data_IF_158535212310
#
_entry.id   IF_158535212310
#
_cell.length_a   1.000
_cell.length_b   1.000
_cell.length_c   1.000
_cell.angle_alpha   90.00
_cell.angle_beta   90.00
_cell.angle_gamma   90.00
#
_symmetry.space_group_name_H-M   'P 1'
#
loop_
_entity.id
_entity.type
_entity.pdbx_description
1 polymer ?
#
# COMPACT_ATOMS: atom_id res chain seq x y z
N UNK A 1 -27.26 22.41 -29.75
CA UNK A 1 -25.72 22.82 -29.51
C UNK A 1 -25.42 21.73 -28.31
N UNK A 2 -25.03 20.95 -28.51
CA UNK A 2 -24.40 19.92 -28.08
C UNK A 2 -23.03 20.19 -27.61
N UNK A 3 -22.71 20.09 -26.06
CA UNK A 3 -21.29 20.11 -25.56
C UNK A 3 -21.11 18.76 -25.69
N UNK A 4 -20.34 18.91 -26.52
CA UNK A 4 -18.97 17.59 -26.68
C UNK A 4 -17.82 17.71 -25.60
N UNK A 5 -18.04 17.49 -24.43
CA UNK A 5 -17.71 17.42 -23.15
C UNK A 5 -16.02 16.60 -24.09
N UNK A 6 -14.77 16.91 -23.99
CA UNK A 6 -13.72 16.15 -24.44
C UNK A 6 -13.10 15.23 -23.67
N UNK A 7 -14.01 14.01 -23.25
CA UNK A 7 -13.45 13.05 -22.43
C UNK A 7 -12.00 12.67 -23.23
N UNK A 8 -11.43 12.50 -24.07
CA UNK A 8 -9.98 12.01 -24.19
C UNK A 8 -9.01 13.10 -24.39
N UNK A 9 -9.31 14.53 -23.68
CA UNK A 9 -8.26 15.15 -23.48
C UNK A 9 -8.57 15.46 -22.04
N UNK A 10 -9.10 14.93 -21.01
CA UNK A 10 -9.12 14.32 -19.59
C UNK A 10 -8.56 13.21 -19.20
N UNK A 11 -8.78 12.03 -20.19
CA UNK A 11 -8.09 10.89 -20.37
C UNK A 11 -6.56 10.61 -20.57
N UNK A 12 -6.42 11.14 -21.50
CA UNK A 12 -4.75 11.90 -22.18
C UNK A 12 -4.22 12.54 -21.18
N UNK A 13 -4.74 13.46 -20.50
CA UNK A 13 -4.32 14.15 -19.16
C UNK A 13 -3.99 12.89 -18.09
N UNK A 14 -4.82 12.21 -17.51
CA UNK A 14 -5.07 10.98 -16.96
C UNK A 14 -4.22 9.58 -17.08
N UNK A 15 -3.48 9.64 -18.14
CA UNK A 15 -2.79 8.73 -18.40
C UNK A 15 -2.02 7.60 -17.10
N UNK A 16 -2.75 7.11 -16.24
CA UNK A 16 -2.53 6.08 -15.25
C UNK A 16 -2.29 4.57 -15.79
N UNK A 17 -2.68 4.40 -17.06
CA UNK A 17 -2.41 3.13 -17.48
C UNK A 17 -0.82 3.34 -17.70
N UNK A 18 -0.60 3.80 -18.92
CA UNK A 18 0.84 4.41 -18.78
C UNK A 18 2.02 4.36 -17.73
N UNK A 19 1.50 4.79 -16.78
CA UNK A 19 2.00 5.09 -14.98
C UNK A 19 2.43 3.75 -14.82
N UNK A 20 0.73 2.99 -14.59
CA UNK A 20 0.72 1.93 -14.00
C UNK A 20 2.00 0.77 -14.49
N UNK A 21 2.01 1.11 -15.82
CA UNK A 21 2.51 -0.07 -16.43
C UNK A 21 3.84 0.09 -16.37
N UNK A 22 3.96 1.60 -16.01
CA UNK A 22 5.71 1.73 -16.47
C UNK A 22 5.90 1.88 -14.62
N UNK A 23 5.42 1.70 -13.75
CA UNK A 23 5.20 1.00 -12.05
C UNK A 23 5.61 -0.64 -12.77
N UNK A 24 4.78 -1.41 -13.24
CA UNK A 24 4.64 -2.54 -13.29
C UNK A 24 6.71 -3.21 -14.09
N UNK A 25 6.69 -2.43 -15.26
CA UNK A 25 8.07 -2.90 -15.56
C UNK A 25 9.29 -2.49 -14.96
N UNK A 26 9.06 -1.51 -13.77
CA UNK A 26 10.66 -1.52 -13.67
C UNK A 26 10.91 -2.36 -12.10
N UNK A 27 11.76 -3.15 -12.75
CA UNK A 27 12.37 -3.92 -11.57
C UNK A 27 12.67 -3.19 -9.76
N UNK A 28 11.96 -3.64 -8.70
CA UNK A 28 12.51 -3.25 -7.53
C UNK A 28 13.96 -2.86 -7.27
N UNK A 29 14.83 -3.87 -7.84
CA UNK A 29 16.37 -3.25 -7.94
C UNK A 29 16.62 -1.68 -8.51
N UNK A 30 15.55 -1.22 -9.68
CA UNK A 30 15.90 -0.21 -10.05
C UNK A 30 15.77 0.54 -9.46
N UNK A 31 14.54 0.56 -8.88
CA UNK A 31 13.35 1.48 -7.83
C UNK A 31 14.42 1.60 -6.77
N UNK A 32 15.10 0.79 -6.04
CA UNK A 32 15.80 0.96 -4.61
C UNK A 32 17.17 2.24 -5.24
N UNK A 33 17.61 1.84 -6.66
CA UNK A 33 18.57 2.50 -7.40
C UNK A 33 18.14 3.93 -8.26
N UNK A 34 17.23 4.18 -7.78
CA UNK A 34 16.34 5.77 -8.11
C UNK A 34 16.06 6.10 -6.54
N UNK A 35 16.50 5.98 -5.40
CA UNK A 35 16.17 6.50 -4.30
C UNK A 35 17.03 7.68 -4.28
N UNK A 36 16.24 8.76 -4.16
CA UNK A 36 16.76 9.91 -3.54
C UNK A 36 17.94 10.04 -2.58
N UNK A 37 18.97 10.60 -2.35
CA UNK A 37 19.50 11.06 -1.25
C UNK A 37 18.52 11.95 0.23
N UNK A 38 18.27 11.53 1.30
CA UNK A 38 17.86 11.41 1.78
C UNK A 38 17.56 13.55 2.45
N UNK A 39 18.75 13.72 2.24
CA UNK A 39 19.10 15.34 2.59
C UNK A 39 18.48 15.86 1.17
N UNK A 40 17.84 15.09 -0.15
CA UNK A 40 17.65 15.89 -1.03
C UNK A 40 15.64 16.30 -0.53
N UNK A 41 15.38 14.90 -0.31
CA UNK A 41 14.24 14.34 0.42
C UNK A 41 13.27 15.70 1.30
N UNK A 42 14.41 15.85 2.49
CA UNK A 42 14.04 16.84 3.03
C UNK A 42 14.73 17.70 3.45
N UNK A 43 14.88 18.86 2.17
CA UNK A 43 15.92 20.20 2.06
C UNK A 43 14.56 20.68 2.07
N UNK A 44 14.68 21.19 3.65
CA UNK A 44 14.09 22.06 4.21
C UNK A 44 14.04 23.31 3.31
N UNK A 45 14.80 24.02 2.54
CA UNK A 45 15.21 25.39 2.67
C UNK A 45 14.41 25.51 1.23
N UNK A 46 13.85 24.42 0.73
CA UNK A 46 12.89 24.29 -0.50
C UNK A 46 11.33 24.22 -0.20
N UNK A 47 11.11 24.18 1.08
CA UNK A 47 9.89 24.12 1.76
C UNK A 47 9.50 26.13 1.29
N UNK A 48 8.15 25.87 0.35
CA UNK A 48 7.54 27.25 -0.28
C UNK A 48 6.14 27.04 -0.28
N UNK A 49 5.60 28.17 0.61
CA UNK A 49 4.10 27.98 0.80
C UNK A 49 3.83 28.42 -0.96
N UNK A 50 2.91 27.41 -1.39
CA UNK A 50 2.23 27.34 -2.72
C UNK A 50 1.41 28.86 -2.98
N UNK A 51 1.72 29.14 -4.03
CA UNK A 51 0.99 30.32 -3.99
C UNK A 51 -0.98 30.23 -4.21
N UNK A 52 -1.01 29.32 -5.30
CA UNK A 52 -2.42 28.46 -5.89
C UNK A 52 -2.37 27.64 -6.23
N UNK A 53 -3.63 26.81 -6.37
CA UNK A 53 -4.18 25.63 -5.75
C UNK A 53 -3.46 24.80 -7.28
N UNK A 54 -3.03 25.53 -8.83
CA UNK A 54 -2.67 25.36 -10.12
C UNK A 54 -0.94 25.12 -10.03
N UNK A 55 -0.64 25.80 -8.61
CA UNK A 55 0.77 25.38 -8.37
C UNK A 55 0.84 24.37 -7.54
N UNK A 56 0.30 23.90 -6.43
CA UNK A 56 -0.12 22.77 -5.78
C UNK A 56 -0.29 21.39 -6.47
N UNK A 57 -1.12 21.51 -7.51
CA UNK A 57 -1.23 20.70 -8.46
C UNK A 57 0.22 20.02 -9.26
N UNK A 58 0.83 21.04 -9.71
CA UNK A 58 1.86 20.68 -10.53
C UNK A 58 2.84 20.49 -9.68
N UNK A 59 3.30 20.96 -8.51
CA UNK A 59 3.86 20.56 -7.37
C UNK A 59 4.18 19.17 -7.12
N UNK A 60 2.99 18.61 -7.06
CA UNK A 60 2.40 17.45 -6.23
C UNK A 60 2.48 16.39 -7.55
N UNK A 61 2.48 16.83 -8.86
CA UNK A 61 2.54 15.52 -10.10
C UNK A 61 4.02 15.45 -10.63
N UNK A 62 4.35 17.18 -9.99
CA UNK A 62 6.61 16.68 -10.33
C UNK A 62 7.34 15.61 -9.10
N UNK A 63 6.63 16.24 -7.89
CA UNK A 63 7.45 15.52 -7.00
C UNK A 63 6.48 14.31 -6.88
N UNK A 64 5.41 13.71 -6.66
CA UNK A 64 5.38 12.07 -6.62
C UNK A 64 6.21 11.57 -7.87
N UNK A 65 6.27 12.07 -9.25
CA UNK A 65 7.45 11.29 -9.96
C UNK A 65 8.84 11.45 -9.62
N UNK A 66 9.32 12.70 -9.21
CA UNK A 66 10.49 12.55 -8.47
C UNK A 66 11.23 11.73 -7.94
N UNK A 67 10.15 11.73 -6.31
CA UNK A 67 10.64 10.85 -5.31
C UNK A 67 9.62 9.99 -4.91
N UNK A 68 9.23 9.12 -5.81
CA UNK A 68 8.05 7.96 -6.24
C UNK A 68 9.00 6.69 -5.39
N UNK A 69 10.03 6.14 -5.51
CA UNK A 69 11.03 5.39 -4.64
C UNK A 69 11.17 5.54 -3.52
N UNK A 70 11.23 7.08 -3.17
CA UNK A 70 11.30 7.79 -1.22
C UNK A 70 9.67 7.38 -0.86
N UNK A 71 9.01 7.80 -1.30
CA UNK A 71 7.49 7.86 -1.28
C UNK A 71 7.04 6.34 -0.98
N UNK A 72 7.77 5.10 -1.67
CA UNK A 72 7.61 3.84 -1.13
C UNK A 72 7.91 3.23 -0.06
N UNK A 73 9.14 3.74 0.02
CA UNK A 73 10.23 3.56 1.42
C UNK A 73 8.97 3.62 2.69
N UNK A 74 8.66 5.40 2.39
CA UNK A 74 8.21 5.73 3.78
C UNK A 74 6.48 5.25 3.85
N UNK A 75 5.80 4.73 2.37
CA UNK A 75 4.29 3.64 2.46
C UNK A 75 5.10 2.69 3.45
N UNK A 76 6.28 1.96 3.39
CA UNK A 76 6.35 0.65 3.56
C UNK A 76 7.24 1.13 5.16
N UNK A 77 7.23 1.90 5.43
CA UNK A 77 7.84 2.16 7.28
C UNK A 77 6.58 2.26 7.94
N UNK A 78 5.60 3.06 7.12
CA UNK A 78 4.08 3.09 7.96
C UNK A 78 3.76 1.94 7.79
N UNK A 79 3.62 1.02 7.04
CA UNK A 79 3.12 -0.21 6.80
C UNK A 79 3.58 -1.10 7.77
N UNK A 80 4.52 -0.95 8.38
CA UNK A 80 5.15 -1.76 9.32
C UNK A 80 4.75 -1.30 10.59
N UNK A 81 4.80 0.30 10.78
CA UNK A 81 4.55 0.95 11.68
C UNK A 81 3.34 0.08 12.40
N UNK A 82 2.26 0.34 11.40
CA UNK A 82 0.93 -0.21 11.56
C UNK A 82 0.59 -1.35 12.11
N UNK A 83 1.49 -2.04 11.35
CA UNK A 83 1.54 -3.96 12.07
C UNK A 83 2.20 -3.89 13.53
N UNK A 84 3.22 -3.06 13.58
CA UNK A 84 3.46 -3.41 14.67
C UNK A 84 2.81 -2.83 16.42
N UNK A 85 1.93 -1.75 15.74
CA UNK A 85 1.02 -0.99 16.67
C UNK A 85 0.31 -1.86 16.90
N UNK A 86 -0.43 -2.73 15.76
CA UNK A 86 -1.60 -3.46 16.10
C UNK A 86 -1.08 -5.00 15.99
N UNK A 87 -0.73 -5.29 16.85
CA UNK A 87 -0.41 -7.14 17.50
C UNK A 87 -0.90 -8.15 16.71
N UNK A 88 -2.47 -7.58 17.03
CA UNK A 88 -3.25 -8.62 16.87
C UNK A 88 -3.12 -8.54 15.83
N UNK A 89 -3.54 -7.71 14.27
CA UNK A 89 -3.67 -7.70 13.09
C UNK A 89 -2.42 -8.36 12.75
N UNK A 90 -1.65 -8.07 13.16
CA UNK A 90 0.12 -9.38 13.07
C UNK A 90 -0.48 -10.10 13.25
N UNK A 91 -0.70 -11.06 14.43
CA UNK A 91 -1.12 -12.36 14.81
C UNK A 91 -2.07 -12.83 13.41
N UNK A 92 -3.33 -12.18 13.52
CA UNK A 92 -4.21 -12.53 11.92
C UNK A 92 -4.00 -13.03 10.81
N UNK A 93 -2.84 -12.06 10.39
CA UNK A 93 -2.31 -12.09 9.29
C UNK A 93 -1.57 -13.41 9.11
N UNK A 94 -0.39 -13.54 10.40
CA UNK A 94 0.29 -14.55 10.44
C UNK A 94 -0.46 -15.97 10.65
N UNK A 95 -1.74 -16.12 11.19
CA UNK A 95 -2.53 -17.04 11.83
C UNK A 95 -3.35 -17.62 10.30
N UNK A 96 -4.09 -16.57 9.56
CA UNK A 96 -4.24 -16.83 8.33
C UNK A 96 -3.44 -17.04 7.30
N UNK A 97 -2.60 -16.02 6.88
CA UNK A 97 -1.21 -16.70 5.78
C UNK A 97 -0.53 -18.15 6.19
N UNK A 98 -0.39 -18.01 7.23
CA UNK A 98 0.44 -19.32 7.72
C UNK A 98 -0.79 -20.65 8.08
N UNK A 99 -1.67 -20.59 8.10
CA UNK A 99 -3.35 -21.34 8.13
C UNK A 99 -3.23 -21.87 6.94
N UNK A 100 -2.77 -21.02 6.11
CA UNK A 100 -3.68 -20.94 4.10
C UNK A 100 -2.30 -21.84 4.19
N UNK A 101 -1.07 -21.62 4.23
CA UNK A 101 -0.03 -22.12 3.34
C UNK A 101 0.14 -23.44 4.03
N UNK A 102 0.08 -24.19 5.39
CA UNK A 102 0.16 -24.96 5.76
C UNK A 102 -0.75 -26.46 5.01
N UNK A 103 -2.42 -25.60 4.75
CA UNK A 103 -3.43 -26.30 4.65
C UNK A 103 -3.59 -26.28 3.11
N UNK A 104 -2.62 -25.79 1.89
CA UNK A 104 -2.03 -25.44 0.85
C UNK A 104 -0.76 -26.75 0.50
N UNK A 105 -0.18 -27.03 1.49
CA UNK A 105 0.77 -27.90 1.79
C UNK A 105 0.24 -29.46 1.56
N UNK A 106 -0.94 -29.81 2.03
CA UNK A 106 -1.58 -30.79 2.22
C UNK A 106 -2.16 -31.38 0.86
N UNK A 107 -2.17 -30.36 -0.38
CA UNK A 107 -2.61 -30.91 -1.47
C UNK A 107 -3.72 -31.56 -1.77
N UNK A 108 -5.12 -31.37 -1.06
CA UNK A 108 -6.06 -31.45 -0.95
C UNK A 108 -5.96 -32.94 -0.79
N UNK A 109 -5.39 -33.30 0.57
CA UNK A 109 -5.26 -34.55 1.47
C UNK A 109 -5.55 -34.12 2.50
N UNK A 110 -6.55 -34.79 3.65
CA UNK A 110 -6.70 -35.06 4.97
C UNK A 110 -5.34 -35.18 5.46
N UNK A 111 -5.68 -33.97 6.92
CA UNK A 111 -4.65 -34.05 7.57
C UNK A 111 -4.49 -35.34 8.38
N UNK A 112 -3.53 -36.30 8.37
CA UNK A 112 -3.46 -37.61 9.45
C UNK A 112 -2.33 -37.14 9.97
N UNK A 113 -2.78 -37.02 11.44
CA UNK A 113 -1.49 -36.46 12.79
C UNK A 113 -2.00 -37.70 13.65
N UNK A 114 -1.85 -38.98 13.16
CA UNK A 114 -1.57 -40.33 14.22
C UNK A 114 -2.65 -40.64 14.06
N UNK A 115 -3.96 -40.41 15.38
CA UNK A 115 -4.91 -40.75 15.00
C UNK A 115 -6.25 -39.60 14.80
N UNK A 116 -5.49 -38.85 14.24
CA UNK A 116 -6.39 -37.47 14.45
C UNK A 116 -6.89 -37.07 12.85
N UNK A 117 -7.60 -37.76 12.11
CA UNK A 117 -8.10 -37.08 10.91
C UNK A 117 -8.94 -35.78 11.03
N UNK A 118 -8.19 -34.84 10.51
CA UNK A 118 -8.89 -33.66 9.43
C UNK A 118 -9.46 -33.48 8.47
N UNK A 119 -10.54 -33.46 7.91
CA UNK A 119 -10.52 -32.61 6.10
C UNK A 119 -10.37 -31.48 6.05
N UNK A 120 -9.67 -31.38 4.81
CA UNK A 120 -9.47 -29.95 4.67
C UNK A 120 -10.60 -29.04 4.56
N UNK A 121 -11.41 -29.12 4.77
CA UNK A 121 -12.97 -28.47 4.84
C UNK A 121 -12.91 -27.72 6.46
N UNK A 122 -12.53 -28.94 7.07
CA UNK A 122 -12.64 -29.15 8.71
C UNK A 122 -11.80 -27.80 8.83
N UNK A 123 -10.40 -28.13 8.47
CA UNK A 123 -9.20 -26.78 9.07
C UNK A 123 -9.50 -25.50 8.47
N UNK A 124 -10.09 -25.56 7.39
CA UNK A 124 -10.69 -23.93 6.77
C UNK A 124 -11.60 -23.80 7.65
N UNK A 125 -12.70 -24.20 8.22
CA UNK A 125 -13.54 -23.94 8.79
C UNK A 125 -13.05 -23.76 9.82
N UNK A 126 -12.10 -24.22 10.86
CA UNK A 126 -11.52 -23.71 11.98
C UNK A 126 -10.48 -23.18 11.96
N UNK A 127 -9.70 -22.83 10.85
CA UNK A 127 -9.21 -21.52 10.53
C UNK A 127 -10.18 -20.40 10.44
N UNK A 128 -11.38 -20.44 9.62
CA UNK A 128 -12.17 -19.08 10.32
C UNK A 128 -12.87 -18.86 11.04
N UNK A 129 -12.81 -19.72 11.84
CA UNK A 129 -13.41 -19.58 13.18
C UNK A 129 -12.95 -19.03 14.45
N UNK A 130 -11.39 -19.10 13.76
CA UNK A 130 -10.70 -18.28 14.97
C UNK A 130 -10.06 -16.87 14.17
N UNK A 131 -9.89 -16.84 13.13
CA UNK A 131 -9.40 -15.99 12.54
C UNK A 131 -10.21 -14.81 12.44
N UNK A 132 -11.94 -15.12 12.48
CA UNK A 132 -12.94 -14.16 12.04
C UNK A 132 -13.17 -13.30 12.90
N UNK A 133 -13.35 -14.02 14.30
CA UNK A 133 -13.01 -13.71 15.47
C UNK A 133 -12.12 -12.60 16.11
N UNK A 134 -10.94 -12.76 15.95
CA UNK A 134 -9.37 -12.17 15.87
C UNK A 134 -9.40 -10.90 14.79
N UNK A 135 -9.96 -11.22 13.59
CA UNK A 135 -10.30 -10.05 12.58
C UNK A 135 -10.81 -8.71 13.23
N UNK A 136 -12.20 -9.29 13.86
CA UNK A 136 -13.02 -8.28 14.51
C UNK A 136 -12.30 -7.44 15.66
N UNK A 137 -11.58 -8.12 16.32
CA UNK A 137 -10.66 -7.36 17.68
C UNK A 137 -9.85 -6.71 16.77
N UNK A 138 -8.66 -7.35 16.26
CA UNK A 138 -7.83 -6.58 15.37
C UNK A 138 -8.64 -5.13 14.52
N UNK A 139 -9.35 -4.87 14.01
CA UNK A 139 -10.22 -4.04 13.18
C UNK A 139 -9.28 -3.92 12.11
N UNK A 140 -8.95 -4.43 11.20
CA UNK A 140 -7.89 -4.15 9.72
C UNK A 140 -8.41 -3.29 9.21
N UNK A 141 -9.92 -3.14 8.70
CA UNK A 141 -10.32 -1.88 8.16
C UNK A 141 -9.80 -0.54 8.63
N UNK A 142 -9.87 -0.48 10.33
CA UNK A 142 -9.77 0.80 10.88
C UNK A 142 -7.83 0.88 10.54
N UNK A 143 -7.13 -0.06 10.12
CA UNK A 143 -5.95 0.14 10.45
C UNK A 143 -5.31 0.11 8.67
N UNK A 144 -6.02 -0.41 8.08
CA UNK A 144 -5.85 0.06 6.29
C UNK A 144 -6.72 1.78 6.34
N UNK A 145 -7.68 2.37 7.01
CA UNK A 145 -7.95 3.54 6.89
C UNK A 145 -6.70 4.22 7.05
N UNK A 146 -6.49 4.14 8.44
CA UNK A 146 -5.09 4.57 9.29
C UNK A 146 -3.77 4.84 8.34
N UNK A 147 -3.40 3.95 7.88
CA UNK A 147 -2.62 3.80 6.77
C UNK A 147 -2.37 4.29 5.62
N UNK A 148 -3.84 5.04 4.82
CA UNK A 148 -4.24 5.54 3.71
C UNK A 148 -4.01 6.76 3.81
N UNK A 149 -4.71 7.51 5.04
CA UNK A 149 -5.11 8.97 5.77
C UNK A 149 -3.62 9.46 5.99
N UNK A 150 -2.23 8.70 6.86
CA UNK A 150 -1.52 8.46 6.95
C UNK A 150 -0.55 8.76 6.05
N UNK A 151 -0.22 7.56 5.12
CA UNK A 151 0.46 8.06 4.01
C UNK A 151 0.00 9.22 2.98
N UNK A 152 -1.20 9.56 2.67
CA UNK A 152 -2.00 10.37 1.88
C UNK A 152 -1.88 11.76 2.51
N UNK A 153 -1.47 11.92 3.65
CA UNK A 153 -1.09 13.43 4.56
C UNK A 153 0.31 13.62 4.54
N UNK A 154 1.18 12.23 4.74
CA UNK A 154 2.81 12.60 4.70
C UNK A 154 3.42 12.81 3.51
N UNK A 155 2.79 11.94 2.25
CA UNK A 155 2.98 12.12 1.13
C UNK A 155 3.00 13.21 0.07
N UNK A 156 1.11 13.51 0.48
CA UNK A 156 1.08 15.28 -0.14
C UNK A 156 1.01 15.99 0.55
N UNK A 157 1.32 15.99 1.36
CA UNK A 157 1.99 16.87 2.85
C UNK A 157 3.65 17.71 2.13
N UNK A 158 4.21 16.66 2.05
CA UNK A 158 5.46 16.80 1.20
C UNK A 158 5.70 17.67 0.19
N UNK A 159 4.78 16.56 -0.53
CA UNK A 159 4.58 16.97 -2.41
C UNK A 159 4.03 18.53 -2.74
N UNK A 160 3.40 18.79 -1.56
CA UNK A 160 2.90 20.11 -2.20
C UNK A 160 3.16 21.48 -1.20
N UNK A 161 4.38 20.97 -0.40
CA UNK A 161 5.22 22.07 0.26
C UNK A 161 6.52 22.14 -0.18
N UNK A 162 7.16 20.52 -0.90
CA UNK A 162 8.38 20.99 -1.54
C UNK A 162 8.19 21.78 -3.04
N UNK A 163 9.29 22.91 -3.06
CA UNK A 163 9.47 23.24 -4.61
C UNK A 163 9.89 22.61 -5.18
N UNK A 164 9.58 22.74 -6.88
CA UNK A 164 10.31 21.72 -7.90
C UNK A 164 11.74 21.97 -7.86
#
# INVERSE_FOLDING_TARGET
>A
MSVRIPLDALTSRLNFSDRFNSVRSQSLAQRFANIKPISEFLDLKRLSKPANFGEVQARVNYNLSYFSSNYAVVFCMLSVYSLLTNLWLLFDIILVVGGMWAIGKLGGSDLEIGTFRATSSQLYTGLACIAVPVAFISSPIATFLWLIGATGVTILGHASLMDR
#
